data_IF_900810176234
#
_entry.id   IF_900810176234
#
_cell.length_a   1.000
_cell.length_b   1.000
_cell.length_c   1.000
_cell.angle_alpha   90.00
_cell.angle_beta   90.00
_cell.angle_gamma   90.00
#
_symmetry.space_group_name_H-M   'P 1'
#
loop_
_entity.id
_entity.type
_entity.pdbx_description
1 polymer ?
#
# COMPACT_ATOMS: atom_id res chain seq x y z
N UNK A 1 16.85 -0.92 -3.66
CA UNK A 1 15.46 -0.94 -4.53
C UNK A 1 14.69 -2.23 -3.94
N UNK A 2 15.12 -3.47 -4.44
CA UNK A 2 14.44 -4.62 -4.51
C UNK A 2 14.61 -5.32 -3.19
N UNK A 3 15.14 -5.10 -2.03
CA UNK A 3 15.65 -5.85 -1.28
C UNK A 3 14.31 -5.39 0.04
N UNK A 4 13.69 -4.37 -0.17
CA UNK A 4 12.17 -4.01 0.48
C UNK A 4 11.33 -5.15 -0.08
N UNK A 5 11.05 -5.19 -1.45
CA UNK A 5 9.96 -5.83 -2.35
C UNK A 5 10.10 -7.44 -1.76
N UNK A 6 11.70 -7.30 -1.73
CA UNK A 6 11.36 -8.75 -1.28
C UNK A 6 11.77 -9.47 -0.01
N UNK A 7 11.34 -8.10 1.31
CA UNK A 7 11.07 -8.67 2.85
C UNK A 7 9.73 -8.46 2.68
N UNK A 8 9.02 -7.39 2.03
CA UNK A 8 7.19 -7.65 2.51
C UNK A 8 7.36 -8.74 1.63
N UNK A 9 7.61 -9.08 0.20
CA UNK A 9 6.78 -10.44 -0.12
C UNK A 9 6.84 -11.93 0.38
N UNK A 10 8.17 -11.74 1.44
CA UNK A 10 7.94 -12.87 2.26
C UNK A 10 7.72 -12.96 4.05
N UNK A 11 7.14 -11.64 4.08
CA UNK A 11 6.97 -11.40 5.65
C UNK A 11 4.97 -12.35 5.96
N UNK A 12 4.55 -13.13 6.45
CA UNK A 12 3.43 -13.19 6.93
C UNK A 12 2.10 -11.98 7.49
N UNK A 13 1.33 -11.72 6.67
CA UNK A 13 0.19 -10.62 7.02
C UNK A 13 -0.28 -10.37 8.24
N UNK A 14 0.07 -11.23 9.64
CA UNK A 14 0.08 -11.41 10.48
C UNK A 14 1.31 -10.33 11.26
N UNK A 15 2.37 -10.34 10.93
CA UNK A 15 4.00 -9.91 11.34
C UNK A 15 3.69 -8.32 10.74
N UNK A 16 3.08 -8.66 9.22
CA UNK A 16 2.84 -6.87 8.68
C UNK A 16 1.85 -5.95 8.84
N UNK A 17 1.27 -6.55 9.71
CA UNK A 17 -0.26 -5.92 10.69
C UNK A 17 1.00 -5.12 12.03
N UNK A 18 1.75 -5.85 12.71
CA UNK A 18 2.12 -5.69 14.11
C UNK A 18 3.59 -4.60 13.45
N UNK A 19 4.24 -4.54 12.43
CA UNK A 19 5.26 -3.77 12.38
C UNK A 19 4.58 -1.83 12.02
N UNK A 20 5.70 -1.31 12.06
CA UNK A 20 5.49 0.38 12.11
C UNK A 20 5.59 0.61 10.54
N UNK A 21 4.46 1.22 9.80
CA UNK A 21 4.36 1.97 9.13
C UNK A 21 5.57 2.55 8.50
N UNK A 22 6.52 2.99 9.14
CA UNK A 22 7.59 3.42 8.51
C UNK A 22 8.75 2.34 8.14
N UNK A 23 8.74 1.16 8.92
CA UNK A 23 9.06 0.10 8.58
C UNK A 23 8.49 -0.74 7.41
N UNK A 24 8.13 -2.09 8.00
CA UNK A 24 7.55 -3.36 6.80
C UNK A 24 5.95 -3.21 7.31
N UNK A 25 5.34 -2.22 8.44
CA UNK A 25 4.01 -2.46 8.38
C UNK A 25 3.34 -1.11 7.39
N UNK A 26 2.03 -1.17 7.27
CA UNK A 26 1.46 -0.38 6.22
C UNK A 26 -0.02 0.42 6.98
N UNK A 27 -0.19 1.63 6.56
CA UNK A 27 -1.53 2.29 6.78
C UNK A 27 -2.35 1.85 6.28
N UNK A 28 -4.33 2.54 6.28
CA UNK A 28 -4.98 2.48 5.92
C UNK A 28 -5.09 3.96 5.31
N UNK A 29 -5.92 3.79 3.71
CA UNK A 29 -6.09 5.08 3.71
C UNK A 29 -7.47 5.37 3.09
N UNK A 30 -8.14 5.86 3.46
CA UNK A 30 -9.81 6.46 3.23
C UNK A 30 -9.25 6.12 1.32
N UNK A 31 -10.51 5.82 0.72
CA UNK A 31 -10.80 6.39 -0.68
C UNK A 31 -10.92 7.86 -1.03
N UNK A 32 -11.50 8.71 -0.30
CA UNK A 32 -11.76 10.40 -0.30
C UNK A 32 -10.46 10.94 -0.38
N UNK A 33 -9.54 10.27 0.46
CA UNK A 33 -8.15 11.07 0.52
C UNK A 33 -7.43 10.92 -0.90
N UNK A 34 -7.63 10.33 -1.95
CA UNK A 34 -6.73 10.17 -2.85
C UNK A 34 -7.30 11.48 -3.81
N UNK A 35 -6.69 11.86 -4.37
CA UNK A 35 -6.59 12.84 -5.26
C UNK A 35 -6.16 12.51 -7.41
N UNK A 36 -7.02 11.18 -7.10
CA UNK A 36 -7.24 10.45 -8.40
C UNK A 36 -8.18 9.94 -8.38
N UNK A 37 -8.86 9.71 -9.90
CA UNK A 37 -9.77 9.14 -10.08
C UNK A 37 -9.95 7.40 -9.75
N UNK A 38 -11.13 6.70 -9.42
CA UNK A 38 -10.97 5.41 -8.46
C UNK A 38 -11.16 4.43 -10.00
N UNK A 39 -10.12 3.48 -9.83
CA UNK A 39 -10.43 2.37 -11.18
C UNK A 39 -11.48 1.82 -11.19
N UNK A 40 -12.17 1.54 -11.83
CA UNK A 40 -13.61 0.81 -11.89
C UNK A 40 -14.18 -0.71 -11.54
N UNK A 41 -12.40 -1.26 -11.43
CA UNK A 41 -12.37 -2.39 -10.81
C UNK A 41 -12.41 -2.65 -9.43
N UNK A 42 -11.96 -1.09 -8.30
CA UNK A 42 -12.14 -1.10 -7.33
C UNK A 42 -13.37 -1.37 -6.72
N UNK A 43 -13.67 -2.02 -6.49
CA UNK A 43 -15.85 -2.01 -5.62
C UNK A 43 -15.55 -1.39 -4.39
N UNK A 44 -16.72 -0.56 -3.96
CA UNK A 44 -16.43 0.31 -2.80
C UNK A 44 -16.16 -0.67 -0.90
N UNK A 45 -16.18 -1.90 -1.21
CA UNK A 45 -16.08 -2.56 -0.04
C UNK A 45 -14.19 -2.85 0.16
N UNK A 46 -13.81 -2.57 -0.75
CA UNK A 46 -12.22 -2.98 -0.38
C UNK A 46 -11.37 -1.58 0.27
N UNK A 47 -10.57 -2.61 1.45
CA UNK A 47 -9.77 -1.37 1.85
C UNK A 47 -8.32 -1.16 1.31
N UNK A 48 -8.03 0.24 1.35
CA UNK A 48 -6.43 0.41 0.57
C UNK A 48 -6.01 0.16 1.48
N UNK A 49 -4.80 0.11 1.47
CA UNK A 49 -3.24 -0.36 2.61
C UNK A 49 -2.26 0.73 1.50
N UNK A 50 -1.17 1.45 2.02
CA UNK A 50 0.17 2.04 1.62
C UNK A 50 0.85 0.99 2.28
N UNK A 51 2.30 0.61 1.68
CA UNK A 51 3.46 0.21 2.26
C UNK A 51 4.35 0.76 1.39
N UNK A 52 5.80 1.39 1.73
CA UNK A 52 6.50 2.28 1.19
C UNK A 52 7.05 0.92 0.51
N UNK A 53 7.52 1.47 -0.69
CA UNK A 53 7.84 0.50 -1.88
C UNK A 53 9.83 0.55 -1.66
N UNK A 54 9.99 1.54 -1.66
CA UNK A 54 11.61 1.84 -1.22
C UNK A 54 11.36 3.44 -1.19
N UNK A 55 12.41 3.52 0.25
CA UNK A 55 12.87 4.72 0.68
C UNK A 55 11.39 5.73 1.19
N UNK A 56 10.68 6.66 0.56
CA UNK A 56 9.80 7.23 1.12
C UNK A 56 8.32 7.08 0.14
N UNK A 57 8.82 6.35 -1.26
CA UNK A 57 7.84 6.02 -2.28
C UNK A 57 6.94 5.33 -1.78
N UNK A 58 5.53 5.67 -1.68
CA UNK A 58 4.03 4.92 -1.29
C UNK A 58 3.89 3.55 -2.81
N UNK A 59 3.41 2.90 -2.23
CA UNK A 59 2.69 1.82 -3.24
C UNK A 59 1.46 1.82 -2.37
N UNK A 60 0.16 2.28 -3.49
CA UNK A 60 -1.16 1.97 -2.55
C UNK A 60 -1.87 0.53 -3.54
N UNK A 61 -2.67 -0.28 -2.12
CA UNK A 61 -3.15 -0.98 -3.19
C UNK A 61 -3.92 -2.10 -2.37
N UNK A 62 -4.99 -3.04 -2.73
CA UNK A 62 -5.43 -3.55 -1.48
C UNK A 62 -5.23 -5.15 -1.77
N UNK A 63 -5.55 -5.86 -0.07
CA UNK A 63 -5.13 -7.36 -0.25
C UNK A 63 -6.32 -8.19 -0.29
N UNK A 64 -5.79 -9.20 -1.60
CA UNK A 64 -6.77 -9.70 -1.46
C UNK A 64 -6.55 -11.50 -1.07
N UNK A 65 -6.64 -12.40 -0.50
CA UNK A 65 -6.61 -12.99 -0.06
C UNK A 65 -4.84 -13.08 0.49
N UNK A 66 -3.95 -13.90 -0.31
CA UNK A 66 -2.52 -13.89 -0.04
C UNK A 66 -1.92 -12.48 -0.81
N UNK A 67 -2.51 -12.09 -1.96
CA UNK A 67 -2.03 -11.36 -2.90
C UNK A 67 -2.08 -9.82 -2.42
N UNK A 68 -1.01 -8.60 -2.82
CA UNK A 68 -0.96 -7.41 -2.58
C UNK A 68 -1.70 -7.28 -3.92
N UNK A 69 -2.52 -6.84 -4.68
CA UNK A 69 -2.82 -6.23 -5.70
C UNK A 69 -2.31 -4.38 -5.58
N UNK A 70 -0.85 -4.38 -6.35
CA UNK A 70 -0.81 -2.66 -6.38
C UNK A 70 -1.34 -1.78 -7.73
N UNK A 71 -2.01 -0.64 -7.14
CA UNK A 71 -2.52 0.15 -8.02
C UNK A 71 -1.73 1.02 -8.55
N UNK A 72 -1.38 1.73 -7.28
CA UNK A 72 -0.92 2.96 -7.28
C UNK A 72 0.90 3.18 -7.07
N UNK A 73 1.98 3.77 -7.26
CA UNK A 73 3.14 4.17 -6.88
C UNK A 73 3.09 5.23 -6.73
N UNK A 74 3.25 6.44 -5.65
CA UNK A 74 3.31 7.35 -5.38
C UNK A 74 4.80 7.74 -5.49
N UNK A 75 5.35 7.96 -6.43
CA UNK A 75 6.58 8.92 -5.94
C UNK A 75 6.90 10.56 -6.31
N UNK A 76 5.80 10.85 -6.79
CA UNK A 76 5.73 12.07 -6.40
C UNK A 76 4.87 13.18 -5.30
N UNK A 77 4.62 12.04 -4.41
CA UNK A 77 3.90 12.31 -2.95
C UNK A 77 2.79 13.29 -3.70
N UNK A 78 2.30 12.90 -4.69
CA UNK A 78 0.83 13.95 -5.06
C UNK A 78 -0.21 12.90 -4.63
N UNK A 79 -0.08 11.13 -4.52
CA UNK A 79 -1.63 11.00 -4.26
C UNK A 79 -2.85 10.78 -3.31
N UNK A 80 -2.18 11.52 -2.10
CA UNK A 80 -2.37 11.21 -0.94
C UNK A 80 -1.69 12.65 -0.71
N UNK A 81 -2.53 12.48 0.79
CA UNK A 81 -1.85 14.19 1.77
C UNK A 81 -0.62 12.59 2.95
N UNK A 82 0.30 13.19 2.32
CA UNK A 82 1.18 12.60 3.47
C UNK A 82 1.51 12.27 5.15
#
# INVERSE_FOLDING_TARGET
MLERLRILGKMPWRELRREHRHRYGCETIERNSLKVGMPAFLTGDVRLLVFRAFERVAMVGYKNHRFFYVVWIDREFKLYKH
#
